data_IF_642224152269
#
_entry.id   IF_642224152269
#
_cell.length_a   1.000
_cell.length_b   1.000
_cell.length_c   1.000
_cell.angle_alpha   90.00
_cell.angle_beta   90.00
_cell.angle_gamma   90.00
#
_symmetry.space_group_name_H-M   'P 1'
#
loop_
_entity.id
_entity.type
_entity.pdbx_description
1 polymer ?
#
# COMPACT_ATOMS: atom_id res chain seq x y z
N UNK A 1 -22.64 42.27 7.23
CA UNK A 1 -24.18 43.32 7.08
C UNK A 1 -25.15 42.59 6.89
N UNK A 2 -25.92 42.60 7.63
CA UNK A 2 -26.85 42.09 8.41
C UNK A 2 -27.58 40.82 8.31
N UNK A 3 -27.75 39.62 8.43
CA UNK A 3 -28.67 38.75 8.96
C UNK A 3 -30.09 39.35 9.38
N UNK A 4 -31.02 39.55 8.88
CA UNK A 4 -31.72 39.88 9.42
C UNK A 4 -31.86 38.83 10.71
N UNK A 5 -32.00 38.57 11.61
CA UNK A 5 -32.53 37.28 12.78
C UNK A 5 -33.70 36.45 12.52
N UNK A 6 -34.07 35.46 11.82
CA UNK A 6 -35.08 34.29 12.03
C UNK A 6 -35.92 34.97 13.10
N UNK A 7 -37.56 35.20 12.95
CA UNK A 7 -38.13 36.05 13.78
C UNK A 7 -39.42 35.27 14.47
N UNK A 8 -38.28 33.70 14.41
CA UNK A 8 -38.37 32.05 15.22
C UNK A 8 -37.66 32.44 16.27
N UNK A 9 -37.61 32.50 18.11
CA UNK A 9 -36.63 32.25 19.17
C UNK A 9 -36.40 31.04 19.49
N UNK A 10 -35.88 30.07 19.87
CA UNK A 10 -35.92 28.80 20.56
C UNK A 10 -36.81 29.07 22.10
N UNK A 11 -37.85 28.21 22.07
CA UNK A 11 -38.46 28.50 23.68
C UNK A 11 -37.30 27.68 24.70
N UNK A 12 -36.80 28.43 25.74
CA UNK A 12 -36.11 28.02 26.53
C UNK A 12 -36.96 27.32 27.84
N UNK A 13 -38.17 27.84 27.90
CA UNK A 13 -39.14 27.96 29.03
C UNK A 13 -40.26 27.11 29.07
N UNK A 14 -40.19 26.14 28.15
CA UNK A 14 -40.56 25.24 28.28
C UNK A 14 -41.08 24.32 29.45
N UNK A 15 -41.72 24.00 30.31
CA UNK A 15 -42.09 23.28 31.28
C UNK A 15 -41.66 21.54 30.93
N UNK A 16 -40.78 20.77 31.81
CA UNK A 16 -40.87 19.45 31.29
C UNK A 16 -42.35 18.76 32.15
N UNK A 17 -42.84 17.79 31.02
CA UNK A 17 -43.92 17.36 31.59
C UNK A 17 -44.68 16.57 30.14
N UNK A 18 -46.01 15.59 30.63
CA UNK A 18 -46.24 15.30 29.33
C UNK A 18 -46.96 15.92 28.54
N UNK A 19 -46.86 16.58 27.28
CA UNK A 19 -47.32 16.99 26.54
C UNK A 19 -48.55 16.08 25.39
N UNK A 20 -48.98 16.41 24.98
CA UNK A 20 -49.92 16.03 23.42
C UNK A 20 -49.36 17.46 22.33
N UNK A 21 -48.72 16.90 21.40
CA UNK A 21 -48.35 17.70 20.02
C UNK A 21 -49.23 17.89 19.00
N UNK A 22 -50.22 18.67 18.86
CA UNK A 22 -50.90 18.86 17.92
C UNK A 22 -50.86 19.50 17.15
N UNK A 23 -51.25 19.34 15.56
CA UNK A 23 -50.89 20.19 14.69
C UNK A 23 -52.27 21.06 14.56
N UNK A 24 -51.55 22.42 14.70
CA UNK A 24 -52.38 23.80 14.71
C UNK A 24 -53.36 23.76 13.75
N UNK A 25 -53.73 23.25 12.34
CA UNK A 25 -54.46 23.69 11.43
C UNK A 25 -55.19 22.27 11.82
N UNK A 26 -55.25 21.23 11.85
CA UNK A 26 -56.39 20.39 11.81
C UNK A 26 -56.95 19.88 13.09
N UNK A 27 -56.02 19.98 14.54
CA UNK A 27 -56.04 19.49 15.57
C UNK A 27 -55.92 18.36 15.98
N UNK A 28 -55.17 17.56 15.05
CA UNK A 28 -55.38 16.04 15.08
C UNK A 28 -53.65 15.66 16.04
N UNK A 29 -53.70 14.87 16.76
CA UNK A 29 -52.24 14.98 17.27
C UNK A 29 -51.29 13.44 16.94
N UNK A 30 -50.27 14.11 16.93
CA UNK A 30 -48.81 12.99 16.58
C UNK A 30 -48.85 12.18 17.78
N UNK A 31 -49.23 11.24 16.85
CA UNK A 31 -48.69 9.69 17.64
C UNK A 31 -47.79 8.49 17.37
N UNK A 32 -47.77 7.52 17.93
CA UNK A 32 -47.12 6.33 17.33
C UNK A 32 -48.22 5.31 16.75
N UNK A 33 -48.04 4.65 15.85
CA UNK A 33 -48.70 3.63 14.60
C UNK A 33 -49.09 2.46 15.44
N UNK A 34 -50.41 2.14 15.75
CA UNK A 34 -50.82 0.99 16.70
C UNK A 34 -49.98 -0.46 16.12
N UNK A 35 -50.02 -0.12 14.58
CA UNK A 35 -49.27 -1.98 13.53
C UNK A 35 -47.73 -1.49 13.92
N UNK A 36 -47.24 -0.54 13.53
CA UNK A 36 -46.09 0.13 13.14
C UNK A 36 -45.43 0.28 14.30
N UNK A 37 -45.10 0.05 15.70
CA UNK A 37 -44.52 1.07 16.27
C UNK A 37 -43.17 1.77 15.83
N UNK A 38 -42.39 1.81 14.82
CA UNK A 38 -41.35 2.60 14.45
C UNK A 38 -41.72 3.91 13.83
N UNK A 39 -43.29 4.03 13.42
CA UNK A 39 -43.95 5.04 12.37
C UNK A 39 -44.52 5.55 12.86
N UNK A 40 -44.71 7.22 12.73
CA UNK A 40 -44.82 8.53 13.37
C UNK A 40 -46.57 8.89 12.65
N UNK A 41 -47.76 8.62 12.68
CA UNK A 41 -48.88 9.39 12.59
C UNK A 41 -49.23 10.64 12.83
N UNK A 42 -49.92 10.87 12.17
CA UNK A 42 -51.03 12.32 12.57
C UNK A 42 -52.48 11.74 12.59
N UNK A 43 -52.97 11.42 14.05
CA UNK A 43 -54.89 11.33 14.05
C UNK A 43 -55.21 11.82 14.84
N UNK A 44 -56.54 11.63 15.35
CA UNK A 44 -57.73 12.11 16.02
C UNK A 44 -57.18 11.90 17.39
N UNK A 45 -57.21 13.09 17.97
CA UNK A 45 -56.73 12.80 19.25
C UNK A 45 -57.68 12.56 20.15
N UNK A 46 -57.14 11.39 20.86
CA UNK A 46 -57.64 10.13 22.27
C UNK A 46 -57.76 10.01 23.20
N UNK A 47 -56.44 11.18 22.79
CA UNK A 47 -55.97 10.68 24.65
C UNK A 47 -55.03 9.17 25.38
N UNK A 48 -55.27 8.78 24.41
CA UNK A 48 -54.02 7.51 24.24
C UNK A 48 -52.62 7.59 24.46
N UNK A 49 -52.52 6.96 25.55
CA UNK A 49 -51.02 6.73 25.72
C UNK A 49 -49.84 6.67 24.83
N UNK A 50 -50.33 6.32 23.13
CA UNK A 50 -49.50 6.36 22.39
C UNK A 50 -49.65 8.00 21.52
N UNK A 51 -50.31 8.71 22.53
CA UNK A 51 -50.61 10.16 21.68
C UNK A 51 -49.75 11.18 22.34
N UNK A 52 -49.14 10.74 24.10
CA UNK A 52 -48.63 11.13 25.03
C UNK A 52 -47.40 11.38 24.55
N UNK A 53 -46.59 12.58 25.13
CA UNK A 53 -44.95 13.10 24.90
C UNK A 53 -44.35 13.75 25.99
N UNK A 54 -43.61 12.60 27.10
CA UNK A 54 -42.44 13.15 27.80
C UNK A 54 -41.37 14.12 27.44
N UNK A 55 -42.04 14.93 28.04
CA UNK A 55 -40.74 16.47 27.30
C UNK A 55 -40.00 16.51 28.58
N UNK A 56 -38.48 16.31 27.79
CA UNK A 56 -36.97 16.08 28.96
C UNK A 56 -36.09 16.82 28.60
N UNK A 57 -35.09 17.20 29.21
CA UNK A 57 -33.99 18.12 28.57
C UNK A 57 -32.96 17.44 28.11
N UNK A 58 -32.27 17.86 26.90
CA UNK A 58 -31.45 17.47 26.42
C UNK A 58 -30.40 18.75 26.09
N UNK A 59 -29.59 18.89 27.05
CA UNK A 59 -28.86 19.74 25.99
C UNK A 59 -29.51 21.69 26.13
N UNK A 60 -29.18 21.90 25.06
CA UNK A 60 -30.18 23.36 24.67
C UNK A 60 -31.42 22.78 24.10
N UNK A 61 -32.13 21.76 23.60
CA UNK A 61 -32.94 21.33 23.10
C UNK A 61 -33.88 20.34 24.11
N UNK A 62 -34.57 19.71 23.66
CA UNK A 62 -35.26 18.79 24.02
C UNK A 62 -35.58 17.45 23.57
N UNK A 63 -35.76 16.71 23.96
CA UNK A 63 -36.45 15.11 23.59
C UNK A 63 -37.78 14.86 23.95
N UNK A 64 -38.45 14.10 23.40
CA UNK A 64 -39.88 13.92 23.15
C UNK A 64 -39.88 12.17 23.54
N UNK A 65 -40.40 11.83 24.47
CA UNK A 65 -40.36 9.94 25.20
C UNK A 65 -41.61 10.09 24.66
N UNK A 66 -42.22 9.36 24.38
CA UNK A 66 -43.72 8.09 23.99
C UNK A 66 -44.14 7.52 25.22
N UNK A 67 -45.08 7.87 25.73
CA UNK A 67 -45.70 7.27 27.17
C UNK A 67 -45.60 6.12 27.40
N UNK A 68 -46.12 5.44 26.02
CA UNK A 68 -46.67 4.11 25.97
C UNK A 68 -45.45 2.81 25.47
N UNK A 69 -44.78 3.16 24.16
CA UNK A 69 -43.84 2.03 23.92
C UNK A 69 -42.22 2.78 24.77
N UNK A 70 -42.52 4.27 24.81
CA UNK A 70 -40.59 4.57 25.63
C UNK A 70 -40.04 4.61 24.43
N UNK A 71 -40.81 5.04 23.44
CA UNK A 71 -39.72 5.97 22.14
C UNK A 71 -39.30 7.04 22.12
N UNK A 72 -38.50 7.41 21.38
CA UNK A 72 -37.99 8.96 20.81
C UNK A 72 -38.55 9.62 19.56
N UNK A 73 -39.34 10.46 19.38
CA UNK A 73 -38.95 11.52 18.16
C UNK A 73 -37.79 11.34 17.94
N UNK A 74 -37.89 10.96 16.26
CA UNK A 74 -36.63 10.82 15.71
C UNK A 74 -36.45 11.26 14.28
N UNK A 75 -35.52 10.86 13.37
CA UNK A 75 -35.51 11.09 11.72
C UNK A 75 -35.11 9.87 11.33
N UNK A 76 -35.54 9.18 10.17
CA UNK A 76 -35.20 8.36 9.46
C UNK A 76 -34.12 8.53 8.56
N UNK A 77 -33.04 7.85 8.82
CA UNK A 77 -31.51 8.44 8.12
C UNK A 77 -31.80 7.78 6.99
N UNK A 78 -32.51 6.92 6.35
CA UNK A 78 -32.54 5.82 5.34
C UNK A 78 -32.86 6.38 4.08
N UNK A 79 -34.11 7.17 4.62
CA UNK A 79 -34.85 7.72 2.92
C UNK A 79 -33.81 9.04 2.90
N UNK A 80 -34.11 8.81 1.39
CA UNK A 80 -34.13 10.66 0.55
C UNK A 80 -34.40 11.70 0.88
N UNK A 81 -34.10 12.36 1.19
CA UNK A 81 -33.89 14.28 1.69
C UNK A 81 -35.56 14.23 1.43
N UNK A 82 -36.54 15.02 1.90
CA UNK A 82 -36.30 15.10 3.59
C UNK A 82 -36.26 13.80 4.38
N UNK A 83 -35.63 14.07 5.27
CA UNK A 83 -35.75 12.46 5.93
C UNK A 83 -37.40 12.75 7.21
N UNK A 84 -38.31 11.90 7.13
CA UNK A 84 -39.21 11.78 7.56
C UNK A 84 -38.88 11.43 8.94
N UNK A 85 -40.06 11.70 9.94
CA UNK A 85 -40.01 11.66 11.53
C UNK A 85 -40.76 10.38 11.84
N UNK A 86 -39.66 9.24 12.21
CA UNK A 86 -40.08 8.41 13.24
C UNK A 86 -40.12 7.97 14.40
N UNK A 87 -40.28 7.00 15.08
CA UNK A 87 -40.41 6.04 16.09
C UNK A 87 -38.82 5.72 16.54
N UNK A 88 -38.16 6.50 17.27
CA UNK A 88 -36.79 5.93 17.50
C UNK A 88 -36.64 5.34 19.17
N UNK A 89 -35.98 4.20 19.13
CA UNK A 89 -34.88 3.81 20.27
C UNK A 89 -34.16 4.35 21.01
N UNK A 90 -33.52 5.11 20.11
CA UNK A 90 -32.63 6.26 20.29
C UNK A 90 -32.76 7.72 20.50
N UNK A 91 -32.44 8.49 21.55
CA UNK A 91 -33.05 9.36 21.93
C UNK A 91 -32.09 10.81 20.70
N UNK A 92 -33.35 11.38 20.19
CA UNK A 92 -33.03 12.97 19.08
C UNK A 92 -33.35 14.18 20.26
N UNK A 93 -32.68 15.25 19.63
CA UNK A 93 -32.19 16.40 20.48
C UNK A 93 -33.17 16.99 19.47
N UNK A 94 -33.98 17.60 19.88
CA UNK A 94 -34.99 18.86 19.02
C UNK A 94 -35.08 20.36 19.66
N UNK A 95 -34.84 20.85 18.99
CA UNK A 95 -35.28 22.96 19.20
C UNK A 95 -36.60 22.94 19.01
N UNK A 96 -37.49 23.80 20.24
CA UNK A 96 -38.61 24.29 19.89
C UNK A 96 -38.18 25.63 19.98
N UNK A 97 -39.24 25.98 18.97
CA UNK A 97 -39.34 27.37 18.46
C UNK A 97 -40.33 28.08 19.16
N UNK A 98 -40.26 29.02 19.57
CA UNK A 98 -42.34 30.12 19.39
C UNK A 98 -42.47 30.93 18.57
N UNK A 99 -43.23 30.63 17.96
CA UNK A 99 -44.51 31.16 16.80
C UNK A 99 -44.50 32.16 17.13
N UNK A 100 -44.09 33.66 16.01
CA UNK A 100 -44.68 34.80 16.37
C UNK A 100 -46.03 35.53 16.51
N UNK A 101 -46.76 35.37 17.18
CA UNK A 101 -48.41 35.75 16.74
C UNK A 101 -48.74 36.92 15.85
N UNK A 102 -47.19 38.11 15.61
CA UNK A 102 -47.42 38.64 14.21
C UNK A 102 -47.23 38.03 12.95
N UNK A 103 -46.74 37.13 12.61
CA UNK A 103 -46.72 36.12 11.72
C UNK A 103 -47.92 35.42 11.18
N UNK A 104 -48.86 35.22 11.71
CA UNK A 104 -50.16 34.47 11.87
C UNK A 104 -51.12 35.90 11.18
N UNK A 105 -51.48 36.43 10.07
CA UNK A 105 -52.45 36.84 9.91
C UNK A 105 -53.95 35.71 10.58
N UNK A 106 -54.73 36.39 11.12
CA UNK A 106 -55.80 35.23 11.98
C UNK A 106 -56.40 34.46 10.36
N UNK A 107 -56.78 33.35 10.47
CA UNK A 107 -57.10 32.68 9.47
C UNK A 107 -56.62 31.92 8.74
N UNK A 108 -56.85 30.47 8.96
CA UNK A 108 -56.34 29.46 8.32
C UNK A 108 -57.32 30.13 6.77
N UNK A 109 -56.03 29.56 5.52
CA UNK A 109 -56.69 30.51 4.40
C UNK A 109 -57.68 29.73 3.75
N UNK A 110 -58.94 30.15 4.09
CA UNK A 110 -59.93 29.63 3.07
C UNK A 110 -59.85 29.60 1.23
N UNK A 111 -59.89 29.28 0.65
CA UNK A 111 -59.46 28.77 -1.00
C UNK A 111 -59.83 30.14 -1.76
N UNK A 112 -59.51 31.27 -1.11
CA UNK A 112 -60.02 32.69 -1.50
C UNK A 112 -58.40 33.22 -2.37
N UNK A 113 -58.40 32.92 -3.97
CA UNK A 113 -56.35 33.10 -4.15
C UNK A 113 -56.67 35.32 -4.12
N UNK A 114 -56.42 35.77 -3.17
CA UNK A 114 -55.57 37.36 -2.73
C UNK A 114 -54.56 37.33 -3.06
N UNK A 115 -54.05 37.99 -4.08
CA UNK A 115 -52.44 38.50 -4.50
C UNK A 115 -51.81 39.23 -3.31
N UNK A 116 -50.56 38.25 -3.04
CA UNK A 116 -49.99 38.95 -1.97
C UNK A 116 -49.92 40.19 -2.21
N UNK A 117 -49.66 40.74 -1.12
CA UNK A 117 -48.97 42.40 -1.12
C UNK A 117 -47.74 42.66 -2.16
N UNK A 118 -47.92 43.52 -3.05
CA UNK A 118 -47.21 43.80 -3.72
C UNK A 118 -45.09 43.74 -3.00
N UNK A 119 -45.52 44.72 -1.81
CA UNK A 119 -44.11 44.25 -0.97
C UNK A 119 -43.25 43.27 -1.24
N UNK A 120 -44.12 42.36 -0.53
CA UNK A 120 -44.03 40.70 -0.23
C UNK A 120 -43.37 40.14 -1.45
N UNK A 121 -44.19 40.36 -2.62
CA UNK A 121 -43.79 40.19 -4.16
C UNK A 121 -42.51 40.74 -4.68
N UNK A 122 -41.84 41.64 -4.08
CA UNK A 122 -40.71 42.04 -4.73
C UNK A 122 -39.67 41.57 -3.74
N UNK A 123 -39.59 41.20 -2.45
CA UNK A 123 -38.93 40.81 -1.69
C UNK A 123 -38.63 39.13 -1.96
N UNK A 124 -40.17 38.31 -2.08
CA UNK A 124 -39.77 36.60 -3.05
C UNK A 124 -38.98 36.57 -4.35
N UNK A 125 -39.30 37.88 -5.06
CA UNK A 125 -38.58 37.50 -6.33
C UNK A 125 -37.37 38.00 -6.08
N UNK A 126 -36.58 39.27 -5.26
CA UNK A 126 -34.99 39.01 -5.14
C UNK A 126 -34.51 37.78 -4.02
N UNK A 127 -35.03 37.29 -3.26
CA UNK A 127 -34.69 36.14 -2.31
C UNK A 127 -34.52 34.77 -3.46
N UNK A 128 -35.41 34.73 -4.93
CA UNK A 128 -35.42 33.73 -5.57
C UNK A 128 -34.21 34.24 -6.98
N UNK A 129 -34.03 35.24 -7.33
CA UNK A 129 -33.06 35.55 -7.62
C UNK A 129 -31.50 35.16 -7.23
N UNK A 130 -31.44 36.12 -5.75
CA UNK A 130 -30.23 35.47 -4.35
C UNK A 130 -29.88 33.82 -5.23
N UNK A 131 -31.27 33.29 -4.54
CA UNK A 131 -31.04 31.84 -4.63
C UNK A 131 -30.61 31.11 -5.56
N UNK A 132 -31.19 31.42 -6.57
CA UNK A 132 -30.24 30.99 -8.10
C UNK A 132 -29.16 31.75 -8.35
N UNK A 133 -28.82 32.49 -8.31
CA UNK A 133 -27.28 32.85 -8.41
C UNK A 133 -26.40 31.90 -7.48
N UNK A 134 -26.70 31.76 -5.93
CA UNK A 134 -26.23 30.86 -5.21
C UNK A 134 -26.02 29.71 -5.68
N UNK A 135 -26.98 28.78 -6.17
CA UNK A 135 -27.27 27.45 -6.75
C UNK A 135 -26.50 27.71 -8.16
N UNK A 136 -26.29 28.50 -8.79
CA UNK A 136 -25.33 28.65 -10.03
C UNK A 136 -23.89 29.04 -9.72
N UNK A 137 -23.05 29.48 -8.75
CA UNK A 137 -21.99 29.52 -7.87
C UNK A 137 -21.84 28.01 -7.03
N UNK A 138 -22.49 27.53 -6.55
CA UNK A 138 -22.25 25.68 -5.95
C UNK A 138 -21.98 25.08 -7.12
N UNK A 139 -23.22 25.01 -8.28
CA UNK A 139 -22.98 24.11 -9.86
C UNK A 139 -21.73 24.73 -10.34
N UNK A 140 -21.08 25.88 -10.22
CA UNK A 140 -19.41 25.83 -11.02
C UNK A 140 -18.48 24.90 -9.77
N UNK A 141 -18.75 25.67 -8.93
CA UNK A 141 -17.60 24.73 -7.62
C UNK A 141 -17.78 23.20 -7.74
N UNK A 142 -18.72 22.37 -8.00
CA UNK A 142 -19.23 21.25 -8.21
C UNK A 142 -18.48 20.78 -9.35
N UNK A 143 -19.09 21.39 -10.27
CA UNK A 143 -18.17 20.82 -11.90
C UNK A 143 -16.61 21.82 -11.67
N UNK A 144 -16.04 22.31 -11.00
CA UNK A 144 -14.35 22.28 -10.43
C UNK A 144 -13.82 21.02 -9.54
N UNK A 145 -15.30 20.74 -8.85
CA UNK A 145 -14.21 19.61 -7.68
C UNK A 145 -14.30 17.92 -8.51
N UNK A 146 -15.61 17.95 -9.59
CA UNK A 146 -15.65 17.24 -10.42
C UNK A 146 -14.31 16.99 -11.18
N UNK A 147 -13.89 17.50 -11.70
CA UNK A 147 -12.74 17.67 -12.42
C UNK A 147 -11.23 17.53 -11.57
N UNK A 148 -11.29 17.87 -10.45
CA UNK A 148 -10.27 17.45 -9.53
C UNK A 148 -9.82 16.35 -8.99
N UNK A 149 -11.37 15.49 -9.14
CA UNK A 149 -11.51 14.32 -8.76
C UNK A 149 -10.75 13.46 -9.61
N UNK A 150 -11.50 13.70 -11.01
CA UNK A 150 -11.00 12.74 -11.98
C UNK A 150 -9.09 13.65 -12.34
N UNK A 151 -8.71 14.45 -11.81
CA UNK A 151 -7.55 14.04 -11.83
C UNK A 151 -6.63 13.72 -10.99
N UNK A 152 -7.15 13.98 -9.67
CA UNK A 152 -6.86 12.91 -8.68
C UNK A 152 -6.51 11.11 -9.08
N UNK A 153 -7.77 10.69 -9.42
CA UNK A 153 -7.87 9.61 -10.12
C UNK A 153 -6.60 8.93 -11.14
N UNK A 154 -6.70 10.04 -12.04
CA UNK A 154 -5.40 9.76 -13.47
C UNK A 154 -3.69 9.70 -12.47
N UNK A 155 -3.50 10.71 -11.45
CA UNK A 155 -2.69 10.35 -10.39
C UNK A 155 -2.63 9.38 -10.05
N UNK A 156 -3.44 8.88 -9.38
CA UNK A 156 -3.08 7.89 -8.23
C UNK A 156 -3.26 6.25 -9.08
N UNK A 157 -3.93 6.73 -10.82
CA UNK A 157 -3.44 5.70 -11.46
C UNK A 157 -2.03 5.24 -11.87
N UNK A 158 -1.57 6.26 -12.30
CA UNK A 158 -0.03 6.96 -12.83
C UNK A 158 1.06 6.22 -11.12
N UNK A 159 0.45 6.93 -10.17
CA UNK A 159 1.35 6.13 -8.91
C UNK A 159 1.56 4.48 -9.31
N UNK A 160 0.12 3.84 -9.12
CA UNK A 160 0.12 2.75 -9.34
C UNK A 160 1.24 1.91 -10.47
N UNK A 161 1.20 2.36 -11.40
CA UNK A 161 1.52 1.87 -12.83
C UNK A 161 3.38 2.06 -12.31
N UNK A 162 3.55 3.50 -11.76
CA UNK A 162 5.33 3.81 -11.46
C UNK A 162 5.72 2.72 -10.60
N UNK A 163 4.87 2.56 -9.19
CA UNK A 163 5.06 1.76 -8.39
C UNK A 163 5.34 -0.12 -9.08
N UNK A 164 4.69 -0.35 -9.67
CA UNK A 164 4.32 -1.57 -10.31
C UNK A 164 5.99 -1.96 -10.97
N UNK A 165 5.91 -0.60 -12.21
CA UNK A 165 7.73 -0.57 -12.55
C UNK A 165 8.85 -0.67 -11.90
N UNK A 166 8.47 0.02 -10.23
CA UNK A 166 10.30 0.03 -9.91
C UNK A 166 10.34 -1.25 -9.15
N UNK A 167 8.88 -2.07 -8.80
CA UNK A 167 9.36 -3.37 -8.41
C UNK A 167 9.52 -4.49 -9.16
N UNK A 168 9.52 -4.09 -9.98
CA UNK A 168 9.55 -4.76 -11.36
C UNK A 168 11.28 -4.99 -11.63
N UNK A 169 11.87 -3.58 -11.84
CA UNK A 169 13.10 -3.28 -11.73
C UNK A 169 13.96 -3.86 -10.54
N UNK A 170 13.66 -3.48 -9.09
CA UNK A 170 14.23 -4.29 -8.04
C UNK A 170 14.55 -5.44 -8.05
N UNK A 171 13.53 -6.51 -8.45
CA UNK A 171 13.43 -7.91 -8.98
C UNK A 171 14.62 -8.37 -10.03
N UNK A 172 14.69 -7.22 -11.12
CA UNK A 172 15.81 -7.45 -12.23
C UNK A 172 16.99 -7.72 -11.44
N UNK A 173 17.15 -6.35 -10.80
CA UNK A 173 18.51 -5.80 -9.87
C UNK A 173 18.96 -7.12 -9.43
N UNK A 174 17.91 -7.36 -8.69
CA UNK A 174 18.39 -8.61 -7.37
C UNK A 174 18.85 -10.25 -8.18
N UNK A 175 17.56 -10.59 -9.73
CA UNK A 175 18.61 -11.62 -10.29
C UNK A 175 19.59 -11.19 -11.10
N UNK A 176 20.03 -10.20 -11.66
CA UNK A 176 21.27 -9.75 -12.20
C UNK A 176 22.43 -9.29 -10.94
N UNK A 177 22.00 -9.42 -9.44
CA UNK A 177 22.90 -9.40 -8.28
C UNK A 177 23.52 -10.91 -8.16
N UNK A 178 22.39 -11.88 -8.27
CA UNK A 178 22.30 -13.19 -8.21
C UNK A 178 23.31 -14.01 -9.54
N UNK A 179 22.60 -13.91 -10.58
CA UNK A 179 23.97 -14.27 -11.59
C UNK A 179 24.98 -13.80 -11.19
N UNK A 180 25.46 -12.55 -11.23
CA UNK A 180 26.62 -11.59 -11.01
C UNK A 180 27.56 -12.68 -9.87
N UNK A 181 26.96 -13.08 -8.68
CA UNK A 181 27.66 -13.78 -7.30
C UNK A 181 27.90 -15.20 -7.85
N UNK A 182 26.80 -15.86 -8.66
CA UNK A 182 27.60 -17.12 -9.21
C UNK A 182 28.66 -16.77 -10.19
N UNK A 183 29.02 -16.65 -11.02
CA UNK A 183 29.67 -15.80 -12.02
C UNK A 183 31.34 -15.75 -11.43
N UNK A 184 30.73 -14.69 -10.19
CA UNK A 184 32.08 -14.15 -9.39
C UNK A 184 32.82 -15.44 -8.67
N UNK A 185 31.95 -16.48 -8.24
CA UNK A 185 32.53 -17.65 -7.90
C UNK A 185 32.58 -18.46 -8.51
N UNK A 186 32.44 -18.95 -9.93
CA UNK A 186 33.24 -19.90 -11.11
C UNK A 186 34.37 -18.84 -11.39
N UNK A 187 34.32 -18.16 -11.51
CA UNK A 187 35.73 -17.31 -11.97
C UNK A 187 37.00 -17.73 -10.84
N UNK A 188 36.46 -17.79 -9.29
CA UNK A 188 37.83 -18.21 -8.28
C UNK A 188 37.72 -19.35 -8.32
N UNK A 189 37.13 -20.49 -9.05
CA UNK A 189 37.15 -21.74 -9.60
C UNK A 189 38.26 -21.69 -10.63
N UNK A 190 37.72 -20.99 -11.64
CA UNK A 190 38.98 -21.22 -12.66
C UNK A 190 40.17 -20.84 -12.47
N UNK A 191 40.66 -19.75 -11.12
CA UNK A 191 41.84 -19.04 -11.22
C UNK A 191 42.25 -20.09 -10.24
N UNK A 192 41.87 -20.81 -9.00
CA UNK A 192 42.32 -21.81 -8.03
C UNK A 192 42.79 -22.90 -9.49
N UNK A 193 41.74 -23.62 -10.19
CA UNK A 193 42.65 -24.26 -11.14
C UNK A 193 43.68 -24.33 -12.30
N UNK A 194 43.39 -22.45 -12.66
CA UNK A 194 44.99 -22.40 -13.46
C UNK A 194 46.00 -22.14 -12.33
N UNK A 195 46.10 -21.82 -11.09
CA UNK A 195 46.82 -21.82 -10.57
C UNK A 195 47.80 -23.23 -9.85
N UNK A 196 47.08 -24.18 -9.63
CA UNK A 196 47.11 -25.19 -9.97
C UNK A 196 48.01 -26.13 -11.10
N UNK A 197 47.29 -25.60 -12.41
CA UNK A 197 48.34 -25.72 -13.52
C UNK A 197 49.66 -25.16 -13.52
N UNK A 198 49.60 -23.82 -13.08
CA UNK A 198 51.42 -23.40 -13.46
C UNK A 198 51.99 -24.04 -12.29
N UNK A 199 51.90 -24.91 -11.17
CA UNK A 199 52.02 -25.32 -10.54
C UNK A 199 52.98 -26.65 -10.94
N UNK A 200 51.89 -27.75 -11.63
CA UNK A 200 52.54 -28.79 -12.18
C UNK A 200 53.28 -28.18 -13.76
N UNK A 201 52.84 -27.50 -13.83
CA UNK A 201 53.83 -27.21 -15.41
C UNK A 201 55.12 -26.65 -14.80
N UNK A 202 55.21 -25.98 -14.00
CA UNK A 202 56.65 -25.73 -13.22
C UNK A 202 57.51 -26.72 -12.40
N UNK A 203 56.71 -27.71 -11.93
CA UNK A 203 57.51 -28.99 -11.65
C UNK A 203 57.48 -30.00 -12.66
N UNK A 204 56.77 -30.37 -13.56
CA UNK A 204 57.57 -30.66 -15.03
C UNK A 204 59.13 -30.13 -15.66
N UNK A 205 58.54 -28.40 -15.63
CA UNK A 205 59.86 -27.77 -16.31
C UNK A 205 61.03 -28.26 -15.60
N UNK A 206 60.96 -28.17 -14.32
CA UNK A 206 61.85 -28.45 -13.29
C UNK A 206 62.81 -30.17 -13.30
N UNK A 207 61.26 -30.68 -13.82
CA UNK A 207 61.64 -32.59 -13.60
C UNK A 207 62.67 -32.75 -15.30
N UNK A 208 61.94 -31.48 -16.41
CA UNK A 208 62.62 -32.25 -17.48
C UNK A 208 64.16 -31.75 -17.31
N UNK A 209 64.39 -30.05 -16.74
CA UNK A 209 65.92 -29.32 -16.68
C UNK A 209 66.83 -30.60 -15.53
N UNK A 210 66.36 -30.99 -14.65
CA UNK A 210 66.57 -32.14 -13.78
C UNK A 210 67.66 -33.51 -15.37
N UNK A 211 66.25 -33.92 -15.94
CA UNK A 211 66.53 -34.73 -17.07
C UNK A 211 67.58 -34.67 -17.69
N UNK A 212 67.66 -32.92 -18.21
CA UNK A 212 69.13 -32.49 -19.14
C UNK A 212 69.93 -32.69 -18.53
N UNK A 213 70.16 -32.25 -17.14
CA UNK A 213 71.51 -32.24 -16.89
C UNK A 213 72.05 -33.39 -16.03
N UNK A 214 71.38 -34.50 -16.51
CA UNK A 214 71.95 -35.96 -16.36
C UNK A 214 72.94 -36.39 -17.35
N UNK A 215 74.49 -36.59 -17.29
CA UNK A 215 75.36 -37.26 -18.10
C UNK A 215 74.84 -38.50 -18.02
N UNK A 216 75.25 -38.53 -19.26
CA UNK A 216 75.08 -40.72 -19.78
C UNK A 216 76.40 -40.86 -18.96
N UNK A 217 76.14 -42.24 -18.08
CA UNK A 217 77.15 -41.92 -17.12
C UNK A 217 78.92 -42.72 -18.10
N UNK A 218 79.67 -42.54 -17.74
CA UNK A 218 81.02 -42.97 -18.95
C UNK A 218 81.21 -44.55 -18.54
N UNK A 219 80.76 -45.42 -17.54
CA UNK A 219 80.72 -46.42 -17.36
C UNK A 219 79.54 -47.29 -18.05
N UNK A 220 78.94 -46.81 -18.52
CA UNK A 220 77.46 -47.45 -19.35
C UNK A 220 77.96 -47.16 -20.81
N UNK A 221 78.23 -45.54 -21.13
CA UNK A 221 79.12 -45.32 -22.34
C UNK A 221 80.14 -46.17 -23.00
N UNK A 222 80.80 -46.75 -22.05
CA UNK A 222 82.37 -47.19 -22.01
C UNK A 222 82.37 -48.89 -21.77
N UNK A 223 80.98 -49.54 -21.28
CA UNK A 223 80.31 -50.93 -21.31
C UNK A 223 79.48 -51.16 -22.80
N UNK A 224 78.63 -49.85 -23.38
CA UNK A 224 78.12 -49.96 -24.66
C UNK A 224 79.16 -50.22 -25.88
N UNK A 225 80.03 -49.54 -25.40
CA UNK A 225 81.25 -49.28 -27.17
C UNK A 225 82.19 -50.36 -27.09
N UNK A 226 82.13 -50.97 -25.71
CA UNK A 226 82.62 -52.94 -25.47
C UNK A 226 81.73 -53.61 -26.09
N UNK A 227 80.62 -53.50 -25.98
CA UNK A 227 79.49 -54.48 -26.77
C UNK A 227 79.22 -54.52 -28.02
N UNK A 228 79.56 -52.71 -28.41
CA UNK A 228 79.41 -52.81 -29.72
C UNK A 228 80.99 -53.14 -30.41
N UNK A 229 81.95 -52.97 -30.20
CA UNK A 229 83.25 -53.55 -30.52
C UNK A 229 83.30 -54.94 -31.09
N UNK A 230 82.77 -55.66 -29.90
CA UNK A 230 82.44 -57.25 -29.71
C UNK A 230 81.54 -57.96 -30.72
N UNK A 231 80.53 -56.63 -31.07
CA UNK A 231 79.78 -57.01 -32.34
C UNK A 231 80.53 -57.27 -33.60
N UNK A 232 81.18 -55.95 -33.92
CA UNK A 232 82.05 -55.43 -34.79
C UNK A 232 82.77 -56.80 -35.09
N UNK A 233 83.54 -57.02 -34.56
CA UNK A 233 84.77 -58.29 -34.13
C UNK A 233 83.91 -59.42 -34.42
N UNK A 234 82.71 -59.60 -34.15
CA UNK A 234 82.05 -61.14 -34.15
C UNK A 234 81.76 -61.22 -36.27
N UNK A 235 82.09 -60.07 -36.61
CA UNK A 235 81.01 -60.14 -38.02
C UNK A 235 82.44 -60.81 -38.86
N UNK A 236 82.51 -62.00 -38.95
CA UNK A 236 82.99 -62.49 -40.33
C UNK A 236 82.46 -64.19 -40.35
N UNK A 237 81.91 -64.38 -41.72
CA UNK A 237 81.11 -65.11 -41.87
C UNK A 237 80.13 -65.91 -41.22
N UNK A 238 78.42 -65.21 -41.93
CA UNK A 238 77.74 -66.23 -42.70
C UNK A 238 76.27 -65.53 -42.69
N UNK A 239 75.87 -65.66 -44.02
CA UNK A 239 74.76 -65.17 -44.79
C UNK A 239 73.71 -66.40 -44.59
N UNK A 240 72.23 -65.97 -44.35
CA UNK A 240 72.02 -66.37 -44.62
C UNK A 240 69.92 -65.76 -43.97
N UNK A 241 68.73 -64.77 -44.61
CA UNK A 241 67.45 -65.46 -44.38
C UNK A 241 66.88 -65.68 -43.42
N UNK A 242 66.13 -64.71 -42.65
CA UNK A 242 64.87 -64.63 -42.16
C UNK A 242 64.18 -63.48 -41.59
N UNK A 243 62.82 -63.24 -42.61
CA UNK A 243 61.86 -62.87 -41.91
C UNK A 243 61.97 -61.47 -41.42
N UNK A 244 61.19 -60.32 -42.16
CA UNK A 244 61.14 -58.67 -41.45
C UNK A 244 59.42 -59.27 -40.42
N UNK A 245 59.74 -59.62 -39.23
CA UNK A 245 58.20 -59.38 -38.53
C UNK A 245 58.79 -57.59 -38.15
N UNK A 246 57.23 -57.56 -39.21
CA UNK A 246 56.42 -56.13 -39.04
C UNK A 246 55.67 -56.16 -37.41
N UNK A 247 56.62 -55.20 -36.61
CA UNK A 247 55.70 -55.29 -35.04
C UNK A 247 54.36 -54.46 -35.28
N UNK A 248 53.59 -55.08 -34.49
CA UNK A 248 51.78 -54.44 -34.73
C UNK A 248 51.43 -53.06 -34.47
N UNK A 249 50.92 -52.04 -34.78
CA UNK A 249 50.60 -50.88 -34.55
C UNK A 249 50.18 -50.84 -33.11
N UNK A 250 50.72 -50.14 -32.43
CA UNK A 250 50.25 -50.22 -30.59
C UNK A 250 49.09 -48.76 -30.61
N UNK A 251 47.89 -48.88 -30.45
CA UNK A 251 46.85 -48.42 -30.80
C UNK A 251 47.06 -47.66 -29.28
N UNK A 252 47.27 -46.20 -29.30
CA UNK A 252 47.20 -45.56 -28.14
C UNK A 252 44.91 -44.89 -28.63
N UNK A 253 44.67 -45.75 -27.45
CA UNK A 253 43.35 -45.12 -27.11
C UNK A 253 43.81 -44.58 -25.64
N UNK A 254 43.41 -43.06 -26.07
CA UNK A 254 43.23 -41.92 -25.15
C UNK A 254 41.33 -42.31 -24.50
N UNK A 255 41.70 -43.21 -23.17
CA UNK A 255 41.20 -43.75 -22.16
C UNK A 255 41.32 -43.02 -21.24
N UNK A 256 40.45 -41.61 -20.68
CA UNK A 256 40.67 -40.98 -19.24
C UNK A 256 39.37 -40.33 -19.05
N UNK A 257 38.31 -41.08 -19.22
CA UNK A 257 36.80 -40.68 -18.68
C UNK A 257 37.40 -40.99 -17.53
N UNK A 258 37.46 -40.13 -16.43
CA UNK A 258 37.28 -40.13 -15.24
C UNK A 258 35.75 -39.87 -14.67
N UNK A 259 35.30 -41.25 -14.29
CA UNK A 259 33.58 -41.32 -13.64
C UNK A 259 33.80 -41.16 -12.45
N UNK A 260 33.21 -39.69 -12.11
CA UNK A 260 32.99 -39.32 -10.90
C UNK A 260 31.66 -39.66 -10.66
N UNK A 261 31.11 -40.92 -10.28
CA UNK A 261 30.21 -41.10 -9.53
C UNK A 261 29.58 -40.01 -8.65
N UNK A 262 28.59 -39.87 -8.74
CA UNK A 262 27.36 -39.23 -7.75
C UNK A 262 27.16 -40.65 -6.31
N UNK A 263 27.93 -40.06 -5.17
CA UNK A 263 27.78 -40.62 -4.22
C UNK A 263 27.33 -39.29 -3.74
N UNK A 264 25.73 -39.61 -3.35
CA UNK A 264 25.10 -38.69 -2.50
C UNK A 264 26.06 -37.94 -1.32
N UNK A 265 26.64 -36.94 -1.19
CA UNK A 265 26.86 -36.31 -0.41
C UNK A 265 25.83 -35.06 0.32
N UNK A 266 25.11 -35.93 1.29
CA UNK A 266 24.32 -35.08 2.11
C UNK A 266 25.08 -34.01 2.71
N UNK A 267 24.94 -32.51 2.06
CA UNK A 267 25.89 -31.38 3.17
C UNK A 267 24.71 -30.68 3.97
N UNK A 268 24.56 -31.74 5.36
CA UNK A 268 23.72 -31.07 6.14
C UNK A 268 24.27 -29.81 6.89
N UNK A 269 23.58 -28.72 6.63
CA UNK A 269 23.57 -27.49 6.68
C UNK A 269 24.32 -27.60 8.60
N UNK A 270 24.93 -27.64 8.87
CA UNK A 270 26.13 -27.10 10.09
C UNK A 270 26.43 -25.81 10.22
N UNK A 271 25.57 -24.46 10.14
CA UNK A 271 25.67 -23.81 10.82
C UNK A 271 24.84 -22.33 10.71
N UNK A 272 23.98 -22.70 12.30
CA UNK A 272 24.28 -21.78 13.51
C UNK A 272 23.34 -20.39 13.25
N UNK A 273 22.14 -20.76 13.83
CA UNK A 273 21.08 -19.81 13.95
C UNK A 273 21.09 -18.57 14.86
N UNK A 274 22.60 -17.83 14.99
CA UNK A 274 23.37 -16.96 15.70
C UNK A 274 23.70 -15.85 14.90
N UNK A 275 23.12 -15.26 14.01
CA UNK A 275 23.32 -14.01 12.73
C UNK A 275 22.50 -13.07 13.18
N UNK A 276 21.31 -12.95 14.29
CA UNK A 276 20.67 -12.21 14.32
C UNK A 276 21.40 -11.10 15.22
N UNK A 277 22.25 -10.92 15.79
CA UNK A 277 22.62 -9.88 16.74
C UNK A 277 23.68 -9.01 16.16
N UNK A 278 24.33 -8.39 15.33
CA UNK A 278 24.93 -8.29 14.80
C UNK A 278 24.68 -6.58 13.73
N UNK A 279 22.96 -7.51 13.42
CA UNK A 279 22.55 -5.84 12.21
C UNK A 279 22.01 -4.98 13.20
N UNK A 280 21.79 -5.01 15.01
CA UNK A 280 20.92 -3.94 15.22
C UNK A 280 22.08 -3.09 15.96
N UNK A 281 23.47 -3.22 15.61
CA UNK A 281 24.25 -2.64 16.30
C UNK A 281 24.67 -1.01 15.07
N UNK A 282 24.89 -1.45 13.98
CA UNK A 282 25.39 -1.20 12.61
C UNK A 282 23.95 0.05 12.09
N UNK A 283 22.51 -0.49 12.54
CA UNK A 283 21.31 0.15 11.75
C UNK A 283 21.26 0.78 12.74
N UNK A 284 21.55 0.48 14.28
CA UNK A 284 21.69 1.86 15.13
C UNK A 284 22.09 2.97 15.05
N UNK A 285 23.64 2.93 14.47
CA UNK A 285 24.51 3.79 14.40
C UNK A 285 24.28 4.25 12.94
N UNK A 286 23.73 3.84 12.13
CA UNK A 286 23.04 4.30 11.10
C UNK A 286 21.95 5.60 10.83
N UNK A 287 20.83 5.29 11.83
CA UNK A 287 19.69 6.08 12.57
C UNK A 287 20.09 7.09 13.56
N UNK A 288 21.11 7.03 14.37
CA UNK A 288 21.83 7.86 14.91
C UNK A 288 22.47 9.17 14.35
N UNK A 289 23.12 8.49 12.96
CA UNK A 289 23.70 9.40 12.34
C UNK A 289 22.94 10.30 11.20
N UNK A 290 21.63 9.87 11.03
CA UNK A 290 20.70 10.39 10.31
C UNK A 290 19.90 11.63 10.90
N UNK A 291 20.14 11.20 12.08
CA UNK A 291 19.29 12.42 13.04
C UNK A 291 20.20 13.69 13.59
N UNK A 292 21.26 13.18 13.89
CA UNK A 292 22.45 14.67 13.95
C UNK A 292 22.11 15.71 12.69
N UNK A 293 22.03 14.71 11.44
CA UNK A 293 22.28 15.48 10.45
C UNK A 293 20.85 16.14 9.85
N UNK A 294 19.89 15.47 10.43
CA UNK A 294 18.42 16.55 10.23
C UNK A 294 18.45 17.46 11.20
N UNK A 295 19.20 17.68 12.63
CA UNK A 295 19.31 18.77 13.57
C UNK A 295 19.92 19.37 13.13
N UNK A 296 21.48 19.24 12.37
CA UNK A 296 22.40 20.41 11.71
C UNK A 296 21.94 21.23 10.86
N UNK A 297 20.37 20.90 10.21
CA UNK A 297 19.97 21.22 9.07
C UNK A 297 18.78 22.72 9.56
N UNK A 298 18.67 22.60 10.84
CA UNK A 298 17.26 23.53 11.65
C UNK A 298 17.53 24.95 11.75
N UNK A 299 18.82 25.29 11.74
CA UNK A 299 18.76 26.68 12.22
C UNK A 299 19.82 27.98 11.16
N UNK A 300 19.46 27.75 9.83
CA UNK A 300 19.42 28.88 9.56
C UNK A 300 18.08 29.85 8.30
N UNK A 301 17.77 30.69 9.56
CA UNK A 301 16.75 31.25 9.23
C UNK A 301 17.22 32.46 8.68
N UNK A 302 16.88 33.26 7.72
CA UNK A 302 16.57 34.83 7.45
C UNK A 302 17.44 35.09 5.90
N UNK A 303 16.62 35.31 4.90
CA UNK A 303 16.56 36.79 3.99
C UNK A 303 15.99 36.18 3.19
N UNK A 304 14.42 36.80 2.85
CA UNK A 304 14.07 38.42 2.83
C UNK A 304 14.10 38.81 0.98
N UNK A 305 12.91 39.00 0.71
CA UNK A 305 12.47 39.43 -0.42
C UNK A 305 10.92 39.15 -1.18
N UNK A 306 9.31 39.75 -0.38
CA UNK A 306 9.19 41.03 -0.75
C UNK A 306 8.98 41.29 -2.87
N UNK A 307 8.35 40.52 -3.15
CA UNK A 307 7.99 41.28 -4.64
C UNK A 307 6.25 41.64 -4.57
N UNK A 308 6.06 42.40 -4.71
CA UNK A 308 4.70 43.53 -4.93
C UNK A 308 4.65 43.72 -6.30
N UNK A 309 3.59 43.53 -6.45
CA UNK A 309 3.05 43.95 -8.13
C UNK A 309 2.51 42.44 -9.14
#
# INVERSE_FOLDING_TARGET
MGQKPSHHTPDQDIKLGTYFIIHDCSGKAIQIDNQNYQKITVWDRHAGDNQQWYLQQSGKGYMFKNKQHGYYLGLSLADDSPFPVCASPYPASWVVMKQDPQAIGEGCPDETGEELPMQYQIERAQLQQDLAEKVAELSKKDRKLGRRIEDLSKKDSDIMRMKAELDAKDRGIRSRDQELMTKNQELARKEQELAMKDRELFAKSQEIAELKSLRPKPSIIRRLLQEAEMRSKGSRSRGSSRTSSVAPPVSVTYGSEFDFKSQDIEIRSQYSDDEDEILDTEVASLYARAEEVLANKGDDSETGSHYEY
#
